data_IF_724127120712
#
_entry.id   IF_724127120712
#
_cell.length_a   1.000
_cell.length_b   1.000
_cell.length_c   1.000
_cell.angle_alpha   90.00
_cell.angle_beta   90.00
_cell.angle_gamma   90.00
#
_symmetry.space_group_name_H-M   'P 1'
#
loop_
_entity.id
_entity.type
_entity.pdbx_description
1 polymer ?
#
# COMPACT_ATOMS: atom_id res chain seq x y z
N UNK A 1 7.92 -24.39 1.12
CA UNK A 1 8.49 -23.21 1.90
C UNK A 1 7.71 -22.01 1.67
N UNK A 2 6.70 -22.27 2.71
CA UNK A 2 5.48 -20.80 2.22
C UNK A 2 5.87 -19.67 3.05
N UNK A 3 6.50 -18.72 2.23
CA UNK A 3 6.27 -17.46 2.55
C UNK A 3 4.97 -17.02 2.08
N UNK A 4 3.93 -17.33 3.60
CA UNK A 4 2.43 -17.06 3.26
C UNK A 4 2.22 -15.36 4.15
N UNK A 5 3.13 -14.80 4.21
CA UNK A 5 3.37 -13.35 4.50
C UNK A 5 3.43 -12.81 2.75
N UNK A 6 2.75 -12.55 2.14
CA UNK A 6 2.47 -11.77 0.78
C UNK A 6 3.27 -10.31 0.90
N UNK A 7 3.71 -9.86 0.40
CA UNK A 7 4.36 -8.68 0.39
C UNK A 7 3.39 -7.43 0.19
N UNK A 8 2.91 -7.62 0.73
CA UNK A 8 2.19 -6.70 1.24
C UNK A 8 1.98 -4.89 1.50
N UNK A 9 1.62 -4.29 0.70
CA UNK A 9 1.59 -2.64 1.32
C UNK A 9 0.34 -1.52 1.06
N UNK A 10 0.23 -1.33 2.37
CA UNK A 10 -0.96 -0.79 2.71
C UNK A 10 -0.44 0.94 2.36
N UNK A 11 -1.60 1.40 1.72
CA UNK A 11 -1.64 2.81 1.48
C UNK A 11 -2.83 3.59 1.79
N UNK A 12 -2.78 4.45 2.82
CA UNK A 12 -3.40 5.50 3.11
C UNK A 12 -3.98 6.57 2.94
N UNK A 13 -4.84 7.54 3.01
CA UNK A 13 -4.65 8.91 2.91
C UNK A 13 -4.81 8.94 0.97
N UNK A 14 -5.53 7.87 -0.01
CA UNK A 14 -5.44 7.89 -1.03
C UNK A 14 -6.53 8.77 -1.16
N UNK A 15 -6.66 9.59 -2.35
CA UNK A 15 -8.09 10.63 -2.44
C UNK A 15 -9.11 9.41 -2.68
N UNK A 16 -10.45 10.37 -3.13
CA UNK A 16 -11.63 9.30 -3.10
C UNK A 16 -11.62 9.04 -4.69
N UNK A 17 -11.44 9.73 -5.52
CA UNK A 17 -11.04 9.65 -6.44
C UNK A 17 -10.03 8.45 -7.03
N UNK A 18 -9.28 8.70 -6.65
CA UNK A 18 -8.12 7.22 -6.46
C UNK A 18 -9.01 6.14 -6.76
N UNK A 19 -8.59 5.14 -8.42
CA UNK A 19 -8.82 4.14 -8.60
C UNK A 19 -7.69 3.40 -8.67
N UNK A 20 -8.20 2.39 -8.48
CA UNK A 20 -7.08 0.99 -8.99
C UNK A 20 -5.57 0.68 -10.05
N UNK A 21 -6.07 1.14 -10.51
CA UNK A 21 -5.70 1.75 -12.12
C UNK A 21 -3.80 2.50 -11.72
N UNK A 22 -5.18 3.69 -10.97
CA UNK A 22 -4.09 5.03 -10.43
C UNK A 22 -2.80 4.17 -9.92
N UNK A 23 -3.10 3.36 -8.40
CA UNK A 23 -2.37 2.81 -7.34
C UNK A 23 -1.86 1.84 -8.31
N UNK A 24 -2.12 0.76 -8.97
CA UNK A 24 -0.88 0.10 -9.98
C UNK A 24 -0.28 0.73 -10.42
N UNK A 25 -0.61 1.87 -11.33
CA UNK A 25 0.29 2.48 -12.28
C UNK A 25 1.51 3.19 -11.86
N UNK A 26 1.45 3.73 -10.37
CA UNK A 26 2.07 4.47 -9.06
C UNK A 26 3.36 3.08 -8.87
N UNK A 27 2.74 1.89 -8.64
CA UNK A 27 3.39 1.07 -7.87
C UNK A 27 4.20 0.16 -9.04
N UNK A 28 3.34 0.20 -10.15
CA UNK A 28 4.23 -0.54 -11.73
C UNK A 28 5.51 -0.12 -11.84
N UNK A 29 6.27 0.76 -11.28
CA UNK A 29 7.52 1.26 -11.50
C UNK A 29 8.07 0.67 -10.22
N UNK A 30 7.78 0.34 -9.05
CA UNK A 30 8.14 -0.31 -7.38
C UNK A 30 8.47 -2.19 -8.06
N UNK A 31 7.47 -2.88 -9.31
CA UNK A 31 7.66 -4.02 -9.68
C UNK A 31 6.29 -5.19 -9.98
N UNK A 32 6.41 -6.11 -10.21
CA UNK A 32 5.56 -6.74 -10.45
C UNK A 32 3.76 -6.84 -9.42
N UNK A 33 3.11 -6.05 -9.52
CA UNK A 33 1.97 -6.36 -8.57
C UNK A 33 1.21 -7.70 -8.90
N UNK A 34 0.55 -8.10 -7.59
CA UNK A 34 -0.10 -9.69 -7.69
C UNK A 34 -1.06 -8.96 -7.67
N UNK A 35 -1.61 -8.47 -6.26
CA UNK A 35 -3.11 -7.71 -6.29
C UNK A 35 -3.02 -6.59 -5.73
N UNK A 36 -4.15 -6.06 -6.36
CA UNK A 36 -4.62 -4.42 -5.50
C UNK A 36 -6.09 -4.79 -4.86
N UNK A 37 -6.19 -4.53 -3.71
CA UNK A 37 -7.42 -3.53 -3.16
C UNK A 37 -7.52 -2.64 -2.75
N UNK A 38 -8.53 -1.91 -2.77
CA UNK A 38 -8.61 -0.81 -2.15
C UNK A 38 -9.90 -0.54 -1.55
N UNK A 39 -10.23 -0.27 -0.35
CA UNK A 39 -11.05 -0.16 0.75
C UNK A 39 -11.36 1.32 1.14
N UNK A 40 -12.47 1.62 1.04
CA UNK A 40 -12.50 3.33 1.54
C UNK A 40 -13.53 3.58 2.73
N UNK A 41 -12.97 3.98 3.55
CA UNK A 41 -13.89 3.98 4.67
C UNK A 41 -14.53 5.61 4.78
N UNK A 42 -15.72 5.40 4.55
CA UNK A 42 -16.05 6.58 4.25
C UNK A 42 -16.27 7.58 3.25
N UNK A 43 -16.56 8.90 3.14
CA UNK A 43 -16.62 9.99 2.30
C UNK A 43 -15.27 10.55 2.02
N UNK A 44 -14.32 10.31 3.32
CA UNK A 44 -13.19 10.95 3.00
C UNK A 44 -12.06 10.33 3.10
N UNK A 45 -11.53 8.62 3.91
CA UNK A 45 -10.27 8.08 3.39
C UNK A 45 -10.71 7.14 2.85
N UNK A 46 -9.72 6.84 1.67
CA UNK A 46 -9.62 5.43 1.07
C UNK A 46 -7.71 4.98 1.62
N UNK A 47 -8.03 3.64 1.68
CA UNK A 47 -7.17 2.63 1.43
C UNK A 47 -6.76 1.65 1.11
N UNK A 48 -5.38 1.67 0.05
CA UNK A 48 -5.45 0.43 -0.90
C UNK A 48 -4.49 -0.42 0.00
N UNK A 49 -4.47 -1.71 -0.62
CA UNK A 49 -3.62 -2.89 -0.36
C UNK A 49 -3.02 -3.37 -1.10
N UNK A 50 -2.06 -3.43 -1.75
CA UNK A 50 -1.43 -3.61 -2.62
C UNK A 50 -0.27 -4.78 -2.21
N UNK A 51 -0.43 -6.00 -2.80
CA UNK A 51 0.52 -7.66 -2.79
C UNK A 51 1.27 -7.40 -4.23
N UNK A 52 2.62 -7.37 -3.45
CA UNK A 52 3.68 -7.71 -4.62
C UNK A 52 3.85 -8.55 -4.67
N UNK A 53 4.57 -9.45 -5.78
CA UNK A 53 4.82 -10.79 -6.26
C UNK A 53 6.75 -10.95 -5.44
N UNK A 54 7.19 -10.14 -5.31
CA UNK A 54 8.45 -9.68 -5.10
C UNK A 54 8.84 -8.68 -3.60
N UNK A 55 9.67 -9.28 -2.69
CA UNK A 55 10.11 -8.43 -2.12
C UNK A 55 10.81 -7.61 -2.31
N UNK A 56 11.82 -7.09 -2.85
CA UNK A 56 12.22 -5.78 -3.37
C UNK A 56 11.50 -5.33 -4.70
N UNK A 57 10.31 -5.31 -5.10
CA UNK A 57 8.73 -4.29 -5.26
C UNK A 57 8.56 -3.83 -3.87
N UNK A 58 7.75 -4.62 -2.88
CA UNK A 58 7.89 -4.21 -1.43
C UNK A 58 8.55 -2.82 -1.36
N UNK A 59 9.88 -3.28 -1.29
CA UNK A 59 10.78 -2.22 -0.52
C UNK A 59 10.57 -0.80 -1.34
N UNK A 60 10.93 -1.19 -2.72
CA UNK A 60 11.13 0.32 -3.47
C UNK A 60 9.48 0.69 -3.72
N UNK A 61 8.71 -0.11 -3.04
CA UNK A 61 7.14 1.13 -3.06
C UNK A 61 7.43 1.66 -1.96
N UNK A 62 7.46 0.94 -1.07
CA UNK A 62 7.93 2.04 0.69
C UNK A 62 8.78 3.11 0.31
N UNK A 63 10.04 2.51 -0.70
CA UNK A 63 10.45 4.05 -1.15
C UNK A 63 10.05 5.18 -1.64
N UNK A 64 9.57 4.37 -2.31
CA UNK A 64 8.46 6.24 -3.46
C UNK A 64 7.25 6.87 -2.92
N UNK A 65 6.71 5.80 -1.89
CA UNK A 65 5.74 6.69 -0.53
C UNK A 65 6.54 7.94 -0.65
N UNK A 66 7.76 7.99 0.09
CA UNK A 66 8.48 8.89 0.55
C UNK A 66 8.57 10.67 0.02
N UNK A 67 8.62 10.11 -1.33
CA UNK A 67 8.88 11.57 -2.42
C UNK A 67 7.90 11.96 -2.31
N UNK A 68 6.03 12.43 -1.91
CA UNK A 68 5.45 13.11 -2.48
C UNK A 68 4.17 13.02 -1.13
N UNK A 69 4.77 14.01 -0.51
CA UNK A 69 4.33 14.54 0.45
C UNK A 69 2.76 13.80 1.49
N UNK A 70 3.12 12.45 2.40
CA UNK A 70 2.46 12.74 3.48
C UNK A 70 2.89 11.41 4.33
N UNK A 71 3.15 11.35 5.55
CA UNK A 71 3.64 10.24 6.33
C UNK A 71 2.75 9.32 6.92
N UNK A 72 1.79 8.53 5.95
CA UNK A 72 1.19 7.78 5.93
C UNK A 72 1.19 6.34 5.26
N UNK A 73 2.68 5.55 5.61
CA UNK A 73 2.01 4.41 6.05
C UNK A 73 3.25 3.41 6.72
N UNK A 74 3.90 3.75 8.10
CA UNK A 74 4.17 3.20 8.76
C UNK A 74 3.61 3.20 10.31
N UNK A 75 2.31 2.62 10.29
CA UNK A 75 2.14 2.29 11.54
C UNK A 75 1.40 1.08 11.53
N UNK A 76 1.68 -0.06 11.77
CA UNK A 76 0.49 -1.22 12.34
C UNK A 76 1.05 -1.22 14.16
N UNK A 77 0.57 -0.59 14.91
CA UNK A 77 0.82 -0.65 16.15
C UNK A 77 -0.70 -0.98 17.02
N UNK A 78 -0.90 -2.82 16.90
CA UNK A 78 -1.81 -3.00 18.45
C UNK A 78 -1.42 -3.45 19.05
N UNK A 79 -1.52 -2.73 20.46
CA UNK A 79 -1.32 -3.07 21.57
C UNK A 79 -0.70 -2.11 22.53
N UNK A 80 -1.31 -0.74 22.54
CA UNK A 80 -1.39 -0.08 23.74
C UNK A 80 -2.82 0.57 24.12
N UNK A 81 -3.36 -0.68 24.87
CA UNK A 81 -4.38 -0.79 25.77
C UNK A 81 -4.09 -1.22 27.10
N UNK A 82 -3.15 -0.59 27.65
CA UNK A 82 -3.42 -0.90 29.47
C UNK A 82 -2.88 0.52 30.03
#
# INVERSE_FOLDING_TARGET
>A
MNHEGGYMVEVTGLTPKATEKDVHDFFAFSGSIQHVEIVRSGDYACTAYVTFKDAYAQETAVLLSVRRYNPVLFRYFPGMVA
#
